data_IF_444254919972
#
_entry.id   IF_444254919972
#
_cell.length_a   1.000
_cell.length_b   1.000
_cell.length_c   1.000
_cell.angle_alpha   90.00
_cell.angle_beta   90.00
_cell.angle_gamma   90.00
#
_symmetry.space_group_name_H-M   'P 1'
#
loop_
_entity.id
_entity.type
_entity.pdbx_description
1 polymer ?
#
# COMPACT_ATOMS: atom_id res chain seq x y z
N UNK A 1 0.11 -11.70 -7.51
CA UNK A 1 -0.05 -11.77 -5.41
C UNK A 1 -1.00 -10.17 -5.78
N UNK A 2 -2.45 -10.07 -5.02
CA UNK A 2 -3.41 -8.97 -5.13
C UNK A 2 -2.87 -8.77 -3.52
N UNK A 3 -2.70 -7.31 -3.41
CA UNK A 3 -2.71 -6.19 -2.24
C UNK A 3 -3.79 -6.39 -1.28
N UNK A 4 -3.39 -6.54 -0.02
CA UNK A 4 -4.95 -6.48 0.76
C UNK A 4 -5.66 -5.10 0.91
N UNK A 5 -6.49 -5.05 0.98
CA UNK A 5 -7.46 -4.08 0.91
C UNK A 5 -7.44 -2.81 1.55
N UNK A 6 -8.07 -2.01 1.39
CA UNK A 6 -7.49 -0.53 1.92
C UNK A 6 -7.98 -0.61 3.24
N UNK A 7 -9.36 -0.88 3.42
CA UNK A 7 -10.02 -0.78 4.84
C UNK A 7 -9.27 -1.76 5.86
N UNK A 8 -8.69 -2.84 5.27
CA UNK A 8 -7.95 -3.97 6.08
C UNK A 8 -6.52 -3.11 6.53
N UNK A 9 -6.48 -1.96 5.95
CA UNK A 9 -4.62 -1.01 5.95
C UNK A 9 -5.01 -0.15 7.65
N UNK A 10 -6.68 0.44 6.95
CA UNK A 10 -6.60 1.36 7.88
C UNK A 10 -7.33 0.69 9.42
N UNK A 11 -7.84 -0.65 9.23
CA UNK A 11 -8.21 -1.05 10.39
C UNK A 11 -6.61 -1.71 11.12
N UNK A 12 -5.51 -2.05 11.17
CA UNK A 12 -4.68 -2.45 11.39
C UNK A 12 -4.02 -1.06 12.18
N UNK A 13 -3.74 0.20 10.88
CA UNK A 13 -3.14 1.40 11.45
C UNK A 13 -3.92 1.90 12.44
N UNK A 14 -5.06 1.84 12.93
CA UNK A 14 -5.95 2.08 13.85
C UNK A 14 -5.85 1.41 14.88
N UNK A 15 -5.68 0.17 14.93
CA UNK A 15 -5.05 -0.73 16.16
C UNK A 15 -3.96 -0.35 16.45
N UNK A 16 -2.63 -0.46 15.85
CA UNK A 16 -1.41 0.17 15.88
C UNK A 16 -1.36 1.80 16.53
N UNK A 17 -2.19 2.83 16.13
CA UNK A 17 -2.93 3.98 16.87
C UNK A 17 -3.28 3.82 18.83
N UNK A 18 -4.12 2.53 18.58
CA UNK A 18 -3.98 2.31 20.41
C UNK A 18 -3.27 1.59 20.78
N UNK A 19 -2.13 1.30 20.83
CA UNK A 19 -1.32 0.74 20.87
C UNK A 19 -1.07 -0.63 21.03
N UNK A 20 -2.19 -1.15 20.19
CA UNK A 20 -1.95 -2.84 19.94
C UNK A 20 -0.92 -3.27 18.98
N UNK A 21 -0.60 -4.27 19.77
CA UNK A 21 0.75 -5.19 19.97
C UNK A 21 0.54 -6.06 18.15
N UNK A 22 1.66 -5.98 17.15
CA UNK A 22 1.85 -6.81 16.01
C UNK A 22 1.01 -8.16 16.29
N UNK A 23 1.76 -8.95 17.19
CA UNK A 23 0.86 -10.56 16.82
C UNK A 23 -0.12 -10.32 17.45
N UNK A 24 -0.96 -9.35 18.21
CA UNK A 24 -2.47 -9.62 18.53
C UNK A 24 -3.35 -8.99 17.08
N UNK A 25 -2.40 -8.13 16.22
CA UNK A 25 -3.24 -7.26 15.52
C UNK A 25 -3.59 -8.71 13.97
N UNK A 26 -2.43 -9.04 13.85
CA UNK A 26 -1.97 -10.33 12.89
C UNK A 26 -2.43 -11.34 13.11
N UNK A 27 -3.12 -12.13 14.58
CA UNK A 27 -4.28 -12.91 14.83
C UNK A 27 -5.69 -12.44 14.69
N UNK A 28 -5.48 -11.22 15.06
CA UNK A 28 -7.48 -10.70 15.47
C UNK A 28 -7.59 -10.55 13.56
N UNK A 29 -6.77 -10.63 12.69
CA UNK A 29 -7.35 -10.50 11.19
C UNK A 29 -6.83 -11.00 10.20
N UNK A 30 -6.17 -12.42 10.82
CA UNK A 30 -5.76 -13.84 10.53
C UNK A 30 -4.70 -13.16 9.05
N UNK A 31 -3.91 -11.87 9.44
CA UNK A 31 -2.72 -11.69 8.58
C UNK A 31 -1.32 -11.99 9.00
N UNK A 32 -0.81 -12.33 7.86
CA UNK A 32 0.98 -12.19 8.30
C UNK A 32 1.52 -11.21 9.26
N UNK A 33 2.14 -11.51 10.62
CA UNK A 33 2.73 -10.56 10.80
C UNK A 33 3.91 -9.72 10.49
N UNK A 34 4.40 -10.35 9.14
CA UNK A 34 5.52 -9.45 8.53
C UNK A 34 4.69 -8.54 8.39
N UNK A 35 3.31 -8.53 7.23
CA UNK A 35 2.50 -7.87 6.54
C UNK A 35 2.16 -6.72 7.48
N UNK A 36 1.84 -6.85 8.76
CA UNK A 36 2.00 -6.02 10.00
C UNK A 36 2.83 -4.67 10.02
N UNK A 37 4.11 -5.07 10.11
CA UNK A 37 4.99 -4.31 10.29
C UNK A 37 5.49 -3.66 8.63
N UNK A 38 4.93 -3.99 7.97
CA UNK A 38 5.25 -3.38 6.49
C UNK A 38 4.38 -2.39 6.56
N UNK A 39 3.22 -2.47 6.43
CA UNK A 39 1.61 -1.53 7.33
C UNK A 39 2.16 0.07 7.79
N UNK A 40 2.81 -0.45 8.86
CA UNK A 40 3.39 0.24 10.24
C UNK A 40 4.65 1.66 9.21
N UNK A 41 5.88 0.64 8.87
CA UNK A 41 6.65 1.35 8.34
C UNK A 41 6.57 1.84 7.33
N UNK A 42 5.49 1.91 6.32
CA UNK A 42 4.90 2.69 5.18
C UNK A 42 4.14 3.50 5.81
N UNK A 43 3.34 3.91 6.74
CA UNK A 43 2.82 4.80 7.52
C UNK A 43 4.05 5.85 7.77
N UNK A 44 5.02 5.15 9.19
CA UNK A 44 5.77 5.75 9.43
C UNK A 44 6.72 6.96 8.61
N UNK A 45 6.96 6.06 7.37
CA UNK A 45 7.71 6.94 6.30
C UNK A 45 7.25 7.85 5.42
N UNK A 46 5.92 7.39 5.23
CA UNK A 46 5.26 8.44 4.07
C UNK A 46 3.72 9.06 4.57
N UNK A 47 3.45 9.02 5.74
CA UNK A 47 2.42 9.39 6.26
C UNK A 47 1.31 9.32 5.37
N UNK A 48 1.26 8.27 4.89
CA UNK A 48 0.28 7.69 3.50
C UNK A 48 -0.83 6.66 4.12
N UNK A 49 -1.62 6.59 4.42
CA UNK A 49 -2.84 5.89 5.06
C UNK A 49 -3.67 5.05 3.61
N UNK A 50 -3.35 5.10 2.89
CA UNK A 50 -3.41 4.82 1.67
C UNK A 50 -2.75 3.87 0.86
N UNK A 51 -3.15 2.44 0.44
CA UNK A 51 -2.28 1.83 -1.15
C UNK A 51 -2.12 2.95 -2.03
N UNK A 52 -0.58 2.90 -2.50
CA UNK A 52 -0.32 3.83 -3.78
C UNK A 52 -1.20 2.89 -4.95
N UNK A 53 -1.78 3.19 -5.50
CA UNK A 53 -2.09 2.90 -6.95
C UNK A 53 -1.49 1.61 -7.46
N UNK A 54 -2.27 0.26 -7.49
CA UNK A 54 -1.66 -0.75 -7.76
C UNK A 54 -2.05 -0.58 -9.35
N UNK A 55 -1.40 -0.37 -10.49
CA UNK A 55 -1.61 -0.59 -11.68
C UNK A 55 -1.83 0.89 -12.36
N UNK A 56 -1.47 1.35 -13.63
CA UNK A 56 -1.70 2.33 -14.34
C UNK A 56 -0.08 2.67 -15.22
N UNK A 57 -0.23 2.55 -16.35
CA UNK A 57 0.88 2.44 -17.43
C UNK A 57 1.26 4.05 -17.41
N UNK A 58 2.61 4.13 -17.29
CA UNK A 58 2.91 5.52 -17.09
C UNK A 58 3.13 5.95 -19.09
N UNK A 59 2.18 7.17 -18.66
CA UNK A 59 2.18 7.69 -20.48
C UNK A 59 3.69 8.14 -20.62
N UNK A 60 4.16 8.21 -21.71
CA UNK A 60 5.61 8.09 -22.33
C UNK A 60 4.89 9.61 -22.51
N UNK A 61 5.83 10.80 -21.94
CA UNK A 61 6.03 12.11 -22.31
C UNK A 61 5.97 12.29 -23.79
N UNK A 62 6.44 11.48 -24.42
CA UNK A 62 6.71 11.75 -25.73
C UNK A 62 5.59 11.06 -26.54
N UNK A 63 4.70 10.75 -25.63
CA UNK A 63 3.29 10.08 -26.81
C UNK A 63 2.78 11.16 -28.02
N UNK A 64 3.08 12.13 -27.82
CA UNK A 64 2.66 13.23 -28.38
C UNK A 64 3.79 13.33 -29.72
N UNK A 65 4.70 12.64 -29.42
CA UNK A 65 5.61 12.36 -30.77
C UNK A 65 5.99 11.48 -31.47
N UNK A 66 5.29 9.94 -30.76
CA UNK A 66 4.85 9.15 -31.36
C UNK A 66 5.00 8.63 -32.90
N UNK A 67 4.11 9.31 -33.39
CA UNK A 67 3.77 9.54 -35.23
C UNK A 67 5.23 9.81 -35.58
N UNK A 68 6.10 11.00 -35.17
CA UNK A 68 7.27 11.23 -35.94
C UNK A 68 8.58 10.36 -35.67
N UNK A 69 8.56 9.72 -34.72
CA UNK A 69 9.61 8.82 -34.19
C UNK A 69 9.29 7.36 -35.00
N UNK A 70 8.02 7.08 -35.28
CA UNK A 70 8.14 5.36 -35.51
C UNK A 70 7.76 5.60 -37.60
N UNK A 71 7.89 6.87 -38.09
CA UNK A 71 7.35 6.87 -39.38
C UNK A 71 8.91 6.82 -40.17
#
# INVERSE_FOLDING_TARGET
MHAYSQDLRDRVLGALERGEGPTAIAQRYEVSRLWVYQVRRRWEKEGKRQSLPVGGHRRSRIAHKEAVIRG
#
